data_IF_549459962939
#
_entry.id   IF_549459962939
#
_cell.length_a   1.000
_cell.length_b   1.000
_cell.length_c   1.000
_cell.angle_alpha   90.00
_cell.angle_beta   90.00
_cell.angle_gamma   90.00
#
_symmetry.space_group_name_H-M   'P 1'
#
loop_
_entity.id
_entity.type
_entity.pdbx_description
1 polymer ?
#
# COMPACT_ATOMS: atom_id res chain seq x y z
N UNK A 1 10.77 4.85 1.30
CA UNK A 1 10.64 2.99 1.21
C UNK A 1 9.69 3.48 0.00
N UNK A 2 10.55 1.67 -0.66
CA UNK A 2 9.41 1.46 -2.13
C UNK A 2 9.34 0.02 -1.53
N UNK A 3 7.88 -0.41 -2.00
CA UNK A 3 7.54 -1.64 -1.95
C UNK A 3 6.90 -2.24 -3.02
N UNK A 4 6.91 -3.33 -3.14
CA UNK A 4 6.44 -4.36 -4.02
C UNK A 4 6.10 -5.22 -3.75
N UNK A 5 4.94 -5.11 -3.61
CA UNK A 5 3.48 -6.03 -2.71
C UNK A 5 3.29 -6.71 -3.99
N UNK A 6 3.52 -8.40 -4.04
CA UNK A 6 3.08 -9.35 -5.10
C UNK A 6 2.40 -10.34 -4.44
N UNK A 7 0.78 -10.62 -4.78
CA UNK A 7 -0.01 -11.35 -4.07
C UNK A 7 -0.57 -12.39 -4.90
N UNK A 8 -0.34 -12.04 -6.22
CA UNK A 8 -0.50 -13.35 -7.37
C UNK A 8 -2.36 -13.61 -7.27
N UNK A 9 -3.40 -12.53 -6.69
CA UNK A 9 -4.43 -12.65 -7.04
C UNK A 9 -4.82 -11.64 -8.19
N UNK A 10 -6.11 -11.76 -8.43
CA UNK A 10 -6.68 -10.72 -9.51
C UNK A 10 -6.70 -9.47 -9.16
N UNK A 11 -6.71 -8.34 -10.31
CA UNK A 11 -6.64 -7.32 -9.71
C UNK A 11 -7.53 -6.20 -8.83
N UNK A 12 -8.92 -6.76 -8.90
CA UNK A 12 -9.37 -6.81 -7.28
C UNK A 12 -8.84 -6.30 -6.24
N UNK A 13 -7.84 -7.69 -5.92
CA UNK A 13 -7.33 -7.65 -4.51
C UNK A 13 -6.09 -6.50 -4.87
N UNK A 14 -5.67 -6.46 -5.67
CA UNK A 14 -4.72 -5.06 -5.64
C UNK A 14 -4.95 -3.53 -5.21
N UNK A 15 -6.83 -3.52 -5.75
CA UNK A 15 -7.24 -2.23 -5.37
C UNK A 15 -7.30 -2.22 -3.54
N UNK A 16 -8.00 -3.61 -3.52
CA UNK A 16 -7.91 -4.26 -1.69
C UNK A 16 -7.24 -3.62 -1.18
N UNK A 17 -5.73 -4.42 -1.43
CA UNK A 17 -4.45 -3.92 -0.77
C UNK A 17 -3.88 -2.50 -0.84
N UNK A 18 -3.84 -1.64 -1.59
CA UNK A 18 -4.08 -0.47 -1.73
C UNK A 18 -4.40 0.34 -1.22
N UNK A 19 -6.08 -0.17 -0.66
CA UNK A 19 -6.68 0.97 0.23
C UNK A 19 -5.96 0.33 1.86
N UNK A 20 -6.10 -0.84 2.06
CA UNK A 20 -5.58 -1.44 3.15
C UNK A 20 -4.23 -0.72 3.79
N UNK A 21 -3.51 -0.59 2.54
CA UNK A 21 -1.95 -0.13 3.00
C UNK A 21 -2.15 1.41 3.66
N UNK A 22 -3.23 2.05 2.72
CA UNK A 22 -3.77 3.39 2.80
C UNK A 22 -3.87 3.79 4.13
N UNK A 23 -4.78 2.97 4.55
CA UNK A 23 -5.40 2.86 5.91
C UNK A 23 -4.47 2.63 6.72
N UNK A 24 -3.87 2.16 6.61
CA UNK A 24 -2.69 1.04 7.97
C UNK A 24 -1.35 2.12 7.87
N UNK A 25 -1.10 2.39 6.89
CA UNK A 25 0.01 3.93 7.32
C UNK A 25 -0.33 5.16 7.88
N UNK A 26 -1.33 5.28 7.54
CA UNK A 26 -2.33 6.52 8.31
C UNK A 26 -2.93 6.11 9.63
N UNK A 27 -3.03 5.45 10.00
CA UNK A 27 -3.77 4.96 11.22
C UNK A 27 -2.67 5.78 12.32
N UNK A 28 -3.44 5.86 13.39
CA UNK A 28 -2.83 6.40 14.91
C UNK A 28 -2.77 5.06 15.37
N UNK A 29 -2.24 4.23 15.63
CA UNK A 29 -2.03 2.92 16.17
C UNK A 29 -0.52 2.99 15.32
N UNK A 30 -0.27 3.31 14.69
CA UNK A 30 1.14 2.85 13.98
C UNK A 30 2.46 4.23 15.06
N UNK A 31 3.45 3.05 15.03
CA UNK A 31 4.39 3.84 15.42
C UNK A 31 5.32 5.31 14.32
N UNK A 32 4.84 4.86 13.08
CA UNK A 32 5.07 6.41 12.50
C UNK A 32 4.18 6.16 11.53
N UNK A 33 3.88 7.74 11.50
CA UNK A 33 2.90 8.33 10.29
C UNK A 33 3.80 8.28 8.76
N UNK A 34 3.11 7.62 7.35
CA UNK A 34 3.93 8.40 6.70
C UNK A 34 2.59 8.25 5.58
N UNK A 35 3.36 9.22 4.53
CA UNK A 35 2.44 9.70 3.32
C UNK A 35 2.52 8.54 2.26
N UNK A 36 1.25 7.85 1.47
CA UNK A 36 1.96 6.52 0.56
C UNK A 36 1.18 7.34 -0.64
N UNK A 37 2.01 6.48 -1.64
CA UNK A 37 1.25 6.87 -3.10
C UNK A 37 1.72 5.47 -3.83
N UNK A 38 1.17 5.14 -4.83
CA UNK A 38 1.58 3.87 -5.28
C UNK A 38 0.33 3.80 -6.92
N UNK A 39 0.42 2.45 -6.86
CA UNK A 39 -0.05 1.59 -8.31
C UNK A 39 -0.47 0.59 -7.91
N UNK A 40 -1.99 0.01 -8.03
CA UNK A 40 -2.21 -0.99 -8.29
C UNK A 40 -1.84 -1.91 -10.20
N UNK A 41 -1.33 -3.16 -9.59
CA UNK A 41 -1.72 -3.52 -11.51
C UNK A 41 -2.11 -4.99 -11.18
N UNK A 42 -2.13 -5.55 -11.87
CA UNK A 42 -3.31 -7.45 -12.15
C UNK A 42 -3.24 -7.88 -10.69
N UNK A 43 -1.72 -8.21 -10.53
CA UNK A 43 -1.45 -9.22 -9.31
C UNK A 43 -0.67 -8.70 -8.19
N UNK A 44 -0.40 -7.40 -8.26
CA UNK A 44 0.62 -6.72 -7.64
C UNK A 44 0.43 -5.14 -7.25
N UNK A 45 1.04 -4.44 -6.58
CA UNK A 45 0.86 -3.09 -6.04
C UNK A 45 2.65 -2.64 -5.83
N UNK A 46 2.58 -1.39 -6.30
CA UNK A 46 4.05 -0.27 -5.96
C UNK A 46 3.55 0.17 -5.03
N UNK A 47 4.21 0.60 -4.18
CA UNK A 47 3.88 1.58 -3.02
C UNK A 47 5.17 2.63 -2.61
N UNK A 48 5.37 3.66 -2.95
CA UNK A 48 5.88 5.06 -1.90
C UNK A 48 6.04 5.46 -0.73
N UNK A 49 6.30 5.30 0.35
CA UNK A 49 6.02 5.42 1.33
C UNK A 49 7.10 7.02 1.96
N UNK A 50 6.43 7.51 2.27
CA UNK A 50 7.23 8.96 2.99
C UNK A 50 7.21 8.97 3.99
N UNK A 51 8.02 8.79 5.04
CA UNK A 51 8.02 8.79 6.61
C UNK A 51 7.89 10.64 7.19
N UNK A 52 6.92 11.09 7.48
CA UNK A 52 6.63 12.40 8.59
C UNK A 52 7.29 12.39 9.84
#
# INVERSE_FOLDING_TARGET
>A
FHLLFKHRQNKRYSSYWFGYFKELFTSEEMPFKASIEGQSFEESLSLTLAIE
#
